data_IF_381742745390
#
_entry.id   IF_381742745390
#
_cell.length_a   1.000
_cell.length_b   1.000
_cell.length_c   1.000
_cell.angle_alpha   90.00
_cell.angle_beta   90.00
_cell.angle_gamma   90.00
#
_symmetry.space_group_name_H-M   'P 1'
#
loop_
_entity.id
_entity.type
_entity.pdbx_description
1 polymer ?
#
# COMPACT_ATOMS: atom_id res chain seq x y z
N UNK A 1 20.58 -18.13 -6.95
CA UNK A 1 20.20 -17.09 -7.53
C UNK A 1 19.41 -17.64 -9.08
N UNK A 2 20.07 -18.35 -9.64
CA UNK A 2 19.49 -18.79 -11.00
C UNK A 2 17.83 -19.30 -10.66
N UNK A 3 17.32 -20.33 -9.60
CA UNK A 3 16.19 -20.63 -9.68
C UNK A 3 14.89 -19.99 -9.17
N UNK A 4 15.28 -19.12 -8.44
CA UNK A 4 14.61 -17.86 -7.76
C UNK A 4 14.25 -17.13 -9.02
N UNK A 5 15.19 -16.12 -10.35
CA UNK A 5 14.52 -15.95 -11.30
C UNK A 5 14.15 -16.68 -12.18
N UNK A 6 13.82 -17.53 -12.45
CA UNK A 6 13.76 -18.86 -13.39
C UNK A 6 12.20 -18.96 -12.94
N UNK A 7 11.52 -18.94 -11.60
CA UNK A 7 10.27 -18.88 -11.01
C UNK A 7 9.68 -17.92 -10.83
N UNK A 8 10.03 -16.27 -11.15
CA UNK A 8 9.95 -15.08 -11.26
C UNK A 8 9.66 -14.89 -13.30
N UNK A 9 10.26 -15.61 -13.56
CA UNK A 9 9.71 -15.04 -14.86
C UNK A 9 8.80 -16.31 -15.13
N UNK A 10 8.32 -17.11 -14.99
CA UNK A 10 7.54 -18.70 -14.89
C UNK A 10 5.99 -17.58 -14.21
N UNK A 11 6.10 -17.16 -13.05
CA UNK A 11 4.87 -16.27 -12.85
C UNK A 11 4.66 -14.78 -13.21
N UNK A 12 5.46 -14.13 -13.43
CA UNK A 12 5.07 -13.20 -14.59
C UNK A 12 4.61 -13.14 -15.72
N UNK A 13 4.90 -14.64 -16.78
CA UNK A 13 4.50 -14.84 -18.09
C UNK A 13 3.17 -15.97 -17.65
N UNK A 14 2.75 -16.16 -16.42
CA UNK A 14 1.42 -16.61 -15.65
C UNK A 14 0.48 -15.37 -15.67
N UNK A 15 0.83 -14.13 -15.40
CA UNK A 15 0.21 -13.28 -15.30
C UNK A 15 0.08 -12.27 -16.29
N UNK A 16 1.10 -12.35 -17.15
CA UNK A 16 0.73 -11.27 -18.42
C UNK A 16 -0.30 -12.53 -19.49
N UNK A 17 -0.85 -13.68 -19.40
CA UNK A 17 -1.40 -15.03 -20.10
C UNK A 17 -3.08 -13.92 -18.82
N UNK A 18 -2.98 -13.45 -17.98
CA UNK A 18 -4.20 -13.13 -17.15
C UNK A 18 -5.21 -12.34 -17.76
N UNK A 19 -4.18 -11.28 -19.03
CA UNK A 19 -4.73 -10.13 -19.50
C UNK A 19 -5.07 -8.82 -18.84
N UNK A 20 -4.54 -8.95 -17.34
CA UNK A 20 -4.99 -7.31 -16.48
C UNK A 20 -4.15 -6.26 -17.11
N UNK A 21 -4.51 -5.66 -18.24
CA UNK A 21 -3.90 -4.36 -18.45
C UNK A 21 -4.55 -3.55 -17.35
N UNK A 22 -3.10 -2.85 -16.65
CA UNK A 22 -3.52 -1.77 -15.93
C UNK A 22 -4.57 -0.02 -16.64
N UNK A 23 -5.55 -0.36 -15.72
CA UNK A 23 -6.65 0.64 -16.16
C UNK A 23 -5.82 2.11 -15.78
N UNK A 24 -6.11 3.12 -16.82
CA UNK A 24 -5.05 4.34 -16.80
C UNK A 24 -6.45 5.31 -15.84
N UNK A 25 -7.52 4.92 -15.65
CA UNK A 25 -8.67 5.46 -14.84
C UNK A 25 -8.07 5.92 -13.52
N UNK A 26 -7.57 4.50 -13.08
CA UNK A 26 -6.74 4.34 -11.72
C UNK A 26 -5.20 5.05 -11.42
N UNK A 27 -4.80 5.15 -12.27
CA UNK A 27 -3.09 5.44 -12.11
C UNK A 27 -2.16 4.35 -11.69
N UNK A 28 -3.00 3.29 -12.57
CA UNK A 28 -2.52 1.53 -11.79
C UNK A 28 -0.87 1.71 -12.25
N UNK A 29 -0.16 1.76 -11.40
CA UNK A 29 1.51 1.28 -11.65
C UNK A 29 1.86 0.23 -10.96
N UNK A 30 1.52 -0.80 -11.32
CA UNK A 30 1.64 -2.16 -10.54
C UNK A 30 3.17 -2.63 -10.18
N UNK A 31 3.45 -2.81 -8.94
CA UNK A 31 4.59 -3.24 -8.67
C UNK A 31 4.74 -4.68 -9.06
N UNK A 32 5.91 -5.16 -9.45
CA UNK A 32 6.48 -6.00 -10.07
C UNK A 32 7.87 -6.61 -9.73
N UNK A 33 8.25 -6.02 -8.87
CA UNK A 33 9.70 -6.54 -8.36
C UNK A 33 9.61 -6.63 -7.09
N UNK A 34 9.91 -8.09 -7.01
CA UNK A 34 10.08 -9.14 -5.62
C UNK A 34 10.92 -7.76 -4.44
N UNK A 35 12.31 -7.53 -5.07
CA UNK A 35 13.54 -7.06 -4.49
C UNK A 35 12.61 -5.34 -3.86
N UNK A 36 12.23 -4.86 -4.67
CA UNK A 36 11.46 -3.94 -3.92
C UNK A 36 10.43 -4.31 -2.70
N UNK A 37 9.34 -4.82 -2.96
CA UNK A 37 8.56 -5.11 -1.92
C UNK A 37 9.59 -6.16 -0.82
N UNK A 38 10.87 -6.61 -0.98
CA UNK A 38 11.27 -6.98 0.59
C UNK A 38 12.08 -6.13 0.65
N UNK A 39 12.73 -4.98 0.26
CA UNK A 39 12.55 -3.66 0.88
C UNK A 39 11.51 -2.81 1.47
N UNK A 40 10.86 -2.96 1.13
CA UNK A 40 9.03 -2.68 1.73
C UNK A 40 9.18 -3.02 3.03
N UNK A 41 9.29 -4.08 3.38
CA UNK A 41 8.98 -5.01 4.20
C UNK A 41 10.05 -4.39 5.07
N UNK A 42 11.46 -4.83 4.82
CA UNK A 42 12.40 -4.55 5.57
C UNK A 42 12.33 -3.22 6.09
N UNK A 43 12.12 -1.79 5.98
CA UNK A 43 12.23 -0.54 5.91
C UNK A 43 10.70 -0.74 7.09
N UNK A 44 9.58 -1.08 6.60
CA UNK A 44 8.36 -0.66 7.43
C UNK A 44 8.60 -1.81 8.83
N UNK A 45 9.83 -2.86 8.93
CA UNK A 45 9.71 -3.79 10.58
C UNK A 45 8.52 -4.22 10.60
N UNK A 46 7.57 -5.12 9.50
CA UNK A 46 6.35 -6.12 9.38
C UNK A 46 7.10 -7.18 10.04
N UNK A 47 6.29 -7.45 11.42
CA UNK A 47 6.22 -8.79 12.07
C UNK A 47 4.82 -8.89 12.25
N UNK A 48 4.66 -10.72 12.40
CA UNK A 48 3.61 -11.30 13.54
C UNK A 48 2.98 -10.66 14.32
N UNK A 49 3.19 -9.46 14.88
CA UNK A 49 2.32 -8.96 15.74
C UNK A 49 1.23 -7.45 15.05
N UNK A 50 2.41 -7.32 13.87
CA UNK A 50 1.51 -6.33 13.22
C UNK A 50 0.56 -6.30 12.33
N UNK A 51 -0.45 -5.15 12.41
CA UNK A 51 -1.66 -5.25 11.91
C UNK A 51 -1.29 -4.34 10.92
N UNK A 52 -1.69 -4.87 9.56
CA UNK A 52 -1.15 -3.62 8.19
C UNK A 52 -2.36 -3.42 7.15
N UNK A 53 -2.78 -2.42 7.35
CA UNK A 53 -3.67 -1.80 6.36
C UNK A 53 -2.79 -1.71 4.53
N UNK A 54 -3.65 -1.97 3.58
CA UNK A 54 -3.08 -2.15 2.68
C UNK A 54 -4.16 -1.01 1.57
N UNK A 55 -3.46 0.27 0.84
CA UNK A 55 -4.29 0.86 -0.09
C UNK A 55 -4.06 0.36 -1.45
N UNK A 56 -4.94 -0.19 -2.27
CA UNK A 56 -4.36 -0.67 -3.91
C UNK A 56 -3.25 -1.74 -3.76
N UNK A 57 -3.99 -3.16 -3.50
CA UNK A 57 -2.95 -4.04 -3.30
C UNK A 57 -2.72 -4.89 -4.94
N UNK A 58 -3.32 -4.22 -6.10
CA UNK A 58 -3.58 -4.19 -7.60
C UNK A 58 -3.00 -5.90 -7.67
N UNK A 59 -1.78 -6.22 -8.18
CA UNK A 59 -1.97 -7.64 -8.58
C UNK A 59 -1.34 -8.51 -7.33
N UNK A 60 -1.23 -7.96 -5.97
CA UNK A 60 -1.02 -8.26 -4.79
C UNK A 60 0.30 -9.34 -4.70
N UNK A 61 1.85 -8.72 -5.44
CA UNK A 61 2.79 -8.80 -4.81
C UNK A 61 3.47 -8.46 -3.45
N UNK A 62 2.82 -7.40 -3.56
CA UNK A 62 3.23 -6.37 -1.96
C UNK A 62 1.95 -7.54 -0.86
N UNK A 63 1.29 -7.60 -1.30
CA UNK A 63 0.19 -8.06 -0.50
C UNK A 63 0.53 -9.61 -0.01
N UNK A 64 1.20 -10.18 -0.77
CA UNK A 64 1.48 -11.25 -0.63
C UNK A 64 2.65 -11.62 0.51
N UNK A 65 3.51 -10.86 0.44
CA UNK A 65 4.64 -10.47 1.16
C UNK A 65 4.08 -10.13 2.86
N UNK A 66 3.34 -9.01 2.86
CA UNK A 66 2.77 -9.02 3.80
C UNK A 66 1.78 -9.30 4.33
N UNK A 67 1.27 -10.58 4.06
CA UNK A 67 -0.01 -11.78 4.34
C UNK A 67 0.96 -12.20 5.17
N UNK A 68 2.49 -12.71 4.78
CA UNK A 68 3.44 -14.21 5.10
C UNK A 68 4.11 -13.31 6.07
N UNK A 69 4.45 -12.02 6.29
CA UNK A 69 4.64 -11.66 7.45
C UNK A 69 4.09 -10.53 9.02
N UNK A 70 2.98 -10.62 8.63
CA UNK A 70 2.04 -9.44 9.37
C UNK A 70 1.06 -10.48 10.40
N UNK A 71 0.56 -10.15 11.36
CA UNK A 71 -0.41 -10.39 12.05
C UNK A 71 -1.74 -10.80 11.42
N UNK A 72 -2.20 -9.78 10.75
CA UNK A 72 -3.25 -9.30 10.02
C UNK A 72 -3.00 -8.54 9.31
N UNK A 73 -3.66 -8.74 7.80
CA UNK A 73 -3.81 -7.49 6.48
C UNK A 73 -5.21 -7.56 6.45
N UNK A 74 -5.36 -5.73 6.45
CA UNK A 74 -6.63 -5.65 5.69
C UNK A 74 -6.20 -4.48 4.03
N UNK A 75 -6.65 -4.94 3.39
CA UNK A 75 -6.34 -4.79 1.76
C UNK A 75 -7.95 -3.73 0.83
N UNK A 76 -7.51 -2.54 0.67
CA UNK A 76 -8.61 -1.58 0.21
C UNK A 76 -8.52 -1.71 -1.76
N UNK A 77 -8.89 -1.99 -2.54
CA UNK A 77 -9.27 -2.35 -3.58
C UNK A 77 -10.38 -1.56 -4.43
N UNK A 78 -10.02 -0.78 -5.29
CA UNK A 78 -11.32 -0.65 -5.86
C UNK A 78 -11.80 -0.76 -7.16
N UNK A 79 -11.11 -1.90 -8.15
CA UNK A 79 -10.88 -2.45 -9.30
C UNK A 79 -11.72 -3.78 -9.11
N UNK A 80 -12.75 -3.73 -10.16
CA UNK A 80 -14.04 -4.79 -10.18
C UNK A 80 -13.28 -5.99 -10.36
N UNK A 81 -12.34 -5.48 -11.24
CA UNK A 81 -11.99 -6.91 -12.33
C UNK A 81 -10.48 -7.23 -11.37
N UNK A 82 -9.69 -6.80 -10.45
CA UNK A 82 -8.66 -7.55 -9.68
C UNK A 82 -9.28 -8.03 -8.31
N UNK A 83 -10.89 -8.07 -7.82
CA UNK A 83 -11.25 -8.46 -6.80
C UNK A 83 -11.50 -10.07 -6.63
N UNK A 84 -11.88 -10.69 -8.26
CA UNK A 84 -12.18 -11.96 -8.25
C UNK A 84 -10.60 -12.36 -7.98
N UNK A 85 -9.63 -11.82 -8.48
CA UNK A 85 -8.25 -12.76 -8.43
C UNK A 85 -7.68 -12.68 -7.40
N UNK A 86 -7.89 -11.25 -6.91
CA UNK A 86 -7.19 -11.68 -5.33
C UNK A 86 -8.10 -12.34 -4.61
N UNK A 87 -8.94 -12.03 -4.94
CA UNK A 87 -9.95 -13.62 -3.94
C UNK A 87 -9.64 -14.96 -3.86
N UNK A 88 -9.25 -15.30 -5.04
CA UNK A 88 -9.18 -16.34 -5.72
C UNK A 88 -7.56 -17.11 -5.30
N UNK A 89 -6.49 -15.70 -5.27
CA UNK A 89 -5.34 -15.84 -5.10
C UNK A 89 -4.20 -16.27 -3.67
N UNK A 90 -6.01 -15.40 -2.94
CA UNK A 90 -5.17 -15.28 -1.47
C UNK A 90 -6.79 -16.37 -0.28
N UNK A 91 -6.95 -17.09 -1.17
CA UNK A 91 -8.72 -17.46 -0.73
C UNK A 91 -8.52 -18.38 0.60
N UNK A 92 -6.97 -19.15 0.98
CA UNK A 92 -6.70 -19.42 1.81
C UNK A 92 -5.96 -19.21 3.06
N UNK A 93 -5.81 -17.76 3.13
CA UNK A 93 -4.91 -16.72 4.04
C UNK A 93 -6.32 -16.28 4.96
N UNK A 94 -6.06 -16.75 6.19
CA UNK A 94 -6.88 -16.34 7.68
C UNK A 94 -6.72 -14.94 8.02
N UNK A 95 -5.31 -14.76 7.54
CA UNK A 95 -5.23 -13.75 7.85
C UNK A 95 -5.26 -12.10 7.21
N UNK A 96 -6.05 -12.55 6.28
CA UNK A 96 -6.11 -11.87 5.01
C UNK A 96 -7.40 -11.45 4.83
N UNK A 97 -8.26 -9.67 4.87
CA UNK A 97 -9.59 -9.14 4.53
C UNK A 97 -9.06 -8.58 3.26
N UNK A 98 -9.90 -8.57 2.41
CA UNK A 98 -10.08 -7.84 1.29
C UNK A 98 -11.32 -7.27 1.08
N UNK A 99 -11.36 -5.51 1.18
CA UNK A 99 -12.50 -4.84 0.97
C UNK A 99 -12.74 -4.27 -0.54
N UNK A 100 -13.80 -4.49 -1.16
CA UNK A 100 -14.30 -3.97 -2.73
C UNK A 100 -14.75 -2.40 -1.80
N UNK A 101 -13.95 -1.65 -1.98
CA UNK A 101 -14.15 -0.19 -1.86
C UNK A 101 -13.28 0.92 -1.96
N UNK A 102 -13.84 2.01 -2.88
CA UNK A 102 -12.63 2.96 -2.86
C UNK A 102 -12.10 3.62 -1.41
N UNK A 103 -10.87 3.55 -1.52
CA UNK A 103 -10.37 3.89 -0.25
C UNK A 103 -10.88 5.27 0.26
N UNK A 104 -10.77 6.51 -0.77
CA UNK A 104 -11.28 7.87 -0.63
C UNK A 104 -12.81 8.06 -0.47
N UNK A 105 -13.53 6.42 -0.55
CA UNK A 105 -14.86 7.00 0.54
C UNK A 105 -14.91 6.03 1.58
N UNK A 106 -14.15 5.23 2.11
CA UNK A 106 -14.94 4.34 2.98
C UNK A 106 -14.62 5.35 4.30
N UNK A 107 -15.16 4.86 5.07
CA UNK A 107 -15.48 5.20 6.79
C UNK A 107 -14.49 4.38 7.14
N UNK A 108 -13.58 4.80 7.60
CA UNK A 108 -12.49 4.03 8.43
C UNK A 108 -12.65 4.20 9.93
N UNK A 109 -13.85 4.53 10.54
CA UNK A 109 -13.62 4.30 12.28
C UNK A 109 -14.50 3.24 12.59
N UNK A 110 -14.94 2.30 11.38
CA UNK A 110 -15.58 1.02 12.00
C UNK A 110 -14.38 0.07 12.21
N UNK A 111 -12.78 0.31 10.71
CA UNK A 111 -11.99 -0.41 10.99
C UNK A 111 -11.38 -0.09 12.05
N UNK A 112 -11.30 0.87 12.26
CA UNK A 112 -10.04 1.70 13.92
C UNK A 112 -10.76 1.25 15.24
N UNK A 113 -11.75 1.15 15.33
CA UNK A 113 -12.49 1.36 16.30
C UNK A 113 -12.23 0.83 17.70
N UNK A 114 -10.99 -0.73 17.11
CA UNK A 114 -10.80 -1.17 18.46
C UNK A 114 -9.05 -1.65 17.92
N UNK A 115 -8.64 -1.15 17.20
CA UNK A 115 -6.66 -0.68 16.82
C UNK A 115 -6.29 0.31 17.14
N UNK A 116 -5.04 0.04 17.41
CA UNK A 116 -3.88 0.91 17.33
C UNK A 116 -2.83 0.02 16.86
N UNK A 117 -1.54 0.90 16.83
CA UNK A 117 -0.43 0.63 16.03
C UNK A 117 -0.09 0.36 14.74
N UNK A 118 -1.51 0.55 14.22
CA UNK A 118 -1.59 0.01 12.72
C UNK A 118 -0.29 0.15 11.64
N UNK A 119 -0.02 -0.06 11.16
CA UNK A 119 1.27 0.33 10.01
C UNK A 119 0.30 -0.01 8.38
N UNK A 120 0.41 1.43 8.19
CA UNK A 120 -0.34 1.74 6.63
C UNK A 120 0.94 1.52 5.32
N UNK A 121 0.42 0.52 4.92
CA UNK A 121 1.33 0.20 3.46
C UNK A 121 0.99 0.54 2.25
N UNK A 122 1.68 1.14 1.06
CA UNK A 122 1.03 1.48 -0.25
C UNK A 122 1.76 1.88 -1.23
N UNK A 123 1.32 1.48 -2.57
CA UNK A 123 1.99 2.18 -3.36
C UNK A 123 0.48 2.58 -4.42
N UNK A 124 0.41 4.13 -4.09
CA UNK A 124 -0.54 4.97 -4.17
C UNK A 124 -0.33 5.24 -5.58
N UNK A 125 -1.98 5.48 -6.54
CA UNK A 125 -1.74 6.42 -7.86
C UNK A 125 -0.64 8.17 -7.26
N UNK A 126 -0.34 8.49 -7.91
CA UNK A 126 0.22 9.57 -8.08
C UNK A 126 -1.00 10.98 -7.83
N UNK A 127 -2.22 10.72 -8.62
CA UNK A 127 -2.64 12.57 -8.52
C UNK A 127 -3.66 12.00 -7.28
N UNK A 128 -3.58 10.93 -6.47
CA UNK A 128 -4.60 10.57 -5.28
C UNK A 128 -3.90 10.89 -4.24
N UNK A 129 -2.22 11.10 -3.89
CA UNK A 129 -1.29 10.84 -3.21
C UNK A 129 -1.76 12.13 -1.65
N UNK A 130 -2.11 13.53 -2.22
CA UNK A 130 -1.74 14.17 -1.61
C UNK A 130 -3.79 13.90 -0.54
N UNK A 131 -4.97 13.66 -0.87
CA UNK A 131 -5.66 13.25 -0.51
C UNK A 131 -5.89 11.68 0.43
N UNK A 132 -5.08 10.87 -0.02
CA UNK A 132 -4.74 9.36 0.95
C UNK A 132 -3.72 10.30 1.82
N UNK A 133 -3.42 10.56 2.32
CA UNK A 133 -2.35 11.20 2.87
C UNK A 133 -3.24 12.22 4.35
N UNK A 134 -3.46 12.85 3.55
CA UNK A 134 -4.76 13.81 4.26
C UNK A 134 -5.79 13.23 5.20
N UNK A 135 -6.10 11.99 4.41
CA UNK A 135 -7.49 11.20 5.14
C UNK A 135 -6.65 10.14 6.47
N UNK A 136 -5.28 9.86 5.91
CA UNK A 136 -4.45 9.00 7.15
C UNK A 136 -4.47 9.67 8.35
N UNK A 137 -3.55 10.88 8.29
CA UNK A 137 -3.62 11.76 9.02
C UNK A 137 -4.92 11.98 10.14
N UNK A 138 -6.13 12.12 9.47
CA UNK A 138 -7.34 12.17 10.24
C UNK A 138 -7.09 10.72 11.51
N UNK A 139 -6.85 9.75 10.79
CA UNK A 139 -6.57 8.35 12.10
C UNK A 139 -5.69 8.27 12.64
N UNK A 140 -4.62 9.42 12.69
CA UNK A 140 -3.12 9.25 13.35
C UNK A 140 -3.02 8.59 14.61
N UNK A 141 -3.86 9.16 15.65
CA UNK A 141 -4.21 8.03 16.88
C UNK A 141 -4.32 6.43 16.91
N UNK A 142 -4.51 5.97 15.84
CA UNK A 142 -4.69 4.68 15.47
C UNK A 142 -3.32 3.80 14.41
N UNK A 143 -2.78 4.92 13.89
CA UNK A 143 -2.00 4.45 13.30
C UNK A 143 -0.32 4.86 13.65
N UNK A 144 0.53 3.89 13.41
CA UNK A 144 1.89 3.58 14.06
C UNK A 144 2.80 4.46 13.15
N UNK A 145 3.15 3.87 11.82
CA UNK A 145 3.48 4.39 10.74
C UNK A 145 3.58 4.29 9.34
N UNK A 146 3.59 5.20 8.68
CA UNK A 146 2.47 5.14 7.06
C UNK A 146 3.99 4.93 6.35
N UNK A 147 3.64 3.85 5.40
CA UNK A 147 4.80 3.71 4.06
C UNK A 147 4.27 3.92 3.17
N UNK A 148 4.49 4.87 2.07
CA UNK A 148 3.73 4.66 0.66
C UNK A 148 5.05 5.16 -0.39
N UNK A 149 5.31 4.11 -1.28
CA UNK A 149 5.41 4.70 -2.87
C UNK A 149 4.51 6.14 -3.24
N UNK A 150 5.50 7.03 -3.44
CA UNK A 150 4.84 8.37 -4.36
C UNK A 150 5.73 8.80 -5.29
N UNK A 151 5.87 9.45 -6.14
CA UNK A 151 6.89 9.89 -6.86
C UNK A 151 7.71 10.52 -6.22
N UNK A 152 9.14 10.97 -6.31
CA UNK A 152 10.22 11.33 -5.88
C UNK A 152 9.73 12.91 -5.92
N UNK A 153 9.47 13.22 -6.55
CA UNK A 153 9.12 14.93 -5.91
C UNK A 153 8.22 15.26 -5.01
N UNK A 154 7.11 14.34 -5.04
CA UNK A 154 6.40 14.49 -3.80
C UNK A 154 6.83 13.96 -2.60
N UNK A 155 8.10 13.21 -2.78
CA UNK A 155 8.45 12.59 -1.65
C UNK A 155 10.01 13.56 -0.77
N UNK A 156 10.95 14.22 -1.83
CA UNK A 156 11.26 15.34 -1.82
C UNK A 156 10.50 16.23 -0.83
N UNK A 157 9.32 17.11 -1.40
CA UNK A 157 8.23 17.39 -0.93
C UNK A 157 8.14 17.70 0.36
N UNK A 158 7.38 16.70 0.49
CA UNK A 158 7.05 16.15 2.01
C UNK A 158 8.30 16.27 3.25
N UNK A 159 9.19 15.30 2.61
CA UNK A 159 10.70 15.83 3.66
C UNK A 159 11.35 17.13 3.21
N UNK A 160 10.78 17.91 2.50
CA UNK A 160 11.61 19.53 2.37
C UNK A 160 11.92 20.35 3.87
N UNK A 161 13.17 20.93 4.33
CA UNK A 161 13.33 21.61 5.40
C UNK A 161 12.44 22.51 5.24
N UNK A 162 12.34 23.20 6.48
CA UNK A 162 11.51 24.47 6.95
C UNK A 162 12.36 25.52 6.01
N UNK A 163 11.85 26.53 5.72
CA UNK A 163 11.86 27.66 4.75
C UNK A 163 12.41 27.29 3.50
N UNK A 164 12.26 25.72 2.86
CA UNK A 164 12.39 25.31 1.36
C UNK A 164 11.34 25.99 0.64
N UNK A 165 11.90 26.05 -0.57
CA UNK A 165 10.97 27.09 -1.86
C UNK A 165 10.22 25.51 -2.10
N UNK A 166 10.23 24.10 -2.04
CA UNK A 166 9.72 23.24 -2.18
C UNK A 166 8.14 22.84 -1.16
N UNK A 167 8.73 23.95 -0.17
CA UNK A 167 7.25 23.38 0.72
C UNK A 167 5.93 23.37 0.22
N UNK A 168 5.27 22.85 0.63
CA UNK A 168 3.89 22.59 0.26
C UNK A 168 2.66 22.79 1.24
N UNK A 169 1.73 23.09 1.00
CA UNK A 169 0.68 22.80 2.16
C UNK A 169 0.64 21.24 2.59
N UNK A 170 0.81 20.27 1.71
CA UNK A 170 0.73 18.66 1.98
C UNK A 170 2.42 18.55 3.07
N UNK A 171 3.36 19.32 2.82
CA UNK A 171 4.23 19.23 3.63
C UNK A 171 4.06 20.03 5.22
N UNK A 172 3.40 21.02 5.26
CA UNK A 172 2.95 21.55 6.70
C UNK A 172 2.46 20.56 7.32
N UNK A 173 1.18 20.18 6.48
CA UNK A 173 0.41 18.88 7.06
C UNK A 173 0.83 17.60 7.90
N UNK A 174 1.82 17.23 7.28
CA UNK A 174 2.47 16.05 7.20
C UNK A 174 3.18 16.49 8.27
N UNK A 175 4.27 17.58 8.46
CA UNK A 175 5.35 17.39 9.62
C UNK A 175 5.14 17.96 10.68
N UNK A 176 3.64 18.59 10.50
CA UNK A 176 2.75 18.78 12.06
C UNK A 176 2.46 18.12 12.77
N UNK A 177 1.69 17.18 12.24
CA UNK A 177 1.64 15.41 13.09
C UNK A 177 2.55 14.58 12.65
N UNK A 178 3.59 13.95 11.88
CA UNK A 178 4.32 12.96 11.95
C UNK A 178 5.94 13.53 11.60
N UNK A 179 6.92 12.79 11.57
CA UNK A 179 8.03 12.51 11.69
C UNK A 179 8.09 12.12 10.16
N UNK A 180 9.18 12.39 9.30
CA UNK A 180 9.72 12.34 7.92
C UNK A 180 10.97 11.90 7.60
#
# INVERSE_FOLDING_TARGET
>A
MKRKKEKYQKKKKNIENENHKAKKKYGQNFLNDSNLSDDILDVANIDEKTEVLEIGPGLGFLTEKLIENSKFLTAFEIDDDLIPFLNKKFEKKENFKLIHQDFMEADLKDFFKNKKDVKVVANIPYYITSPIINKLLEYRENIDEIYLMVQKEVAERIASQPHSKNMSLLTHAVQFYAET
#
